data_IF_587955807357
#
_entry.id   IF_587955807357
#
_cell.length_a   1.000
_cell.length_b   1.000
_cell.length_c   1.000
_cell.angle_alpha   90.00
_cell.angle_beta   90.00
_cell.angle_gamma   90.00
#
_symmetry.space_group_name_H-M   'P 1'
#
loop_
_entity.id
_entity.type
_entity.pdbx_description
1 polymer ?
#
# COMPACT_ATOMS: atom_id res chain seq x y z
N UNK A 1 -8.51 0.75 -6.18
CA UNK A 1 -7.96 0.99 -5.41
C UNK A 1 -7.20 -0.54 -5.27
N UNK A 2 -5.62 -0.40 -5.70
CA UNK A 2 -4.83 -1.28 -5.76
C UNK A 2 -4.76 -2.01 -3.97
N UNK A 3 -4.58 -3.73 -4.13
CA UNK A 3 -5.04 -3.92 -2.69
C UNK A 3 -3.66 -4.42 -2.42
N UNK A 4 -3.35 -4.51 -1.24
CA UNK A 4 -2.43 -4.87 -0.24
C UNK A 4 -1.40 -6.24 -1.64
N UNK A 5 -2.28 -7.08 -2.30
CA UNK A 5 -1.52 -8.43 -2.81
C UNK A 5 -0.66 -7.24 -3.97
N UNK A 6 -1.22 -6.04 -4.29
CA UNK A 6 -0.39 -5.60 -5.68
C UNK A 6 0.90 -4.37 -5.19
N UNK A 7 0.42 -3.74 -4.08
CA UNK A 7 1.63 -3.09 -3.45
C UNK A 7 2.44 -4.45 -2.41
N UNK A 8 2.45 -4.93 -2.08
CA UNK A 8 3.65 -6.21 -1.73
C UNK A 8 3.92 -6.52 -3.07
N UNK A 9 3.36 -7.23 -4.21
CA UNK A 9 3.64 -7.25 -5.87
C UNK A 9 4.74 -6.27 -6.28
N UNK A 10 4.54 -4.95 -6.10
CA UNK A 10 5.17 -3.94 -6.41
C UNK A 10 6.84 -3.89 -5.91
N UNK A 11 6.29 -3.42 -4.70
CA UNK A 11 7.52 -4.33 -3.70
C UNK A 11 8.61 -5.06 -3.41
N UNK A 12 8.02 -6.59 -3.80
CA UNK A 12 8.90 -7.30 -4.05
C UNK A 12 9.94 -7.73 -5.26
N UNK A 13 9.06 -7.25 -6.17
CA UNK A 13 9.90 -6.74 -7.42
C UNK A 13 11.13 -5.63 -7.77
N UNK A 14 10.49 -4.92 -6.72
CA UNK A 14 11.35 -3.19 -6.54
C UNK A 14 12.83 -4.16 -6.11
N UNK A 15 12.66 -4.75 -4.92
CA UNK A 15 13.28 -5.41 -4.12
C UNK A 15 14.35 -6.36 -5.23
N UNK A 16 13.55 -7.02 -5.93
CA UNK A 16 14.37 -8.25 -7.04
C UNK A 16 15.16 -7.29 -8.15
N UNK A 17 14.57 -6.10 -8.25
CA UNK A 17 15.37 -5.41 -9.41
C UNK A 17 16.42 -4.41 -8.70
N UNK A 18 16.32 -3.82 -7.36
CA UNK A 18 17.23 -3.23 -6.75
C UNK A 18 18.38 -4.08 -6.76
N UNK A 19 18.29 -5.49 -6.31
CA UNK A 19 19.17 -6.54 -5.92
C UNK A 19 19.95 -7.16 -7.32
N UNK A 20 19.23 -7.20 -8.44
CA UNK A 20 20.18 -7.44 -9.67
C UNK A 20 20.95 -6.27 -10.11
N UNK A 21 20.86 -4.82 -9.48
CA UNK A 21 21.47 -3.57 -9.55
C UNK A 21 22.55 -3.75 -8.88
N UNK A 22 22.68 -4.70 -7.47
CA UNK A 22 23.91 -4.62 -6.88
C UNK A 22 23.89 -3.46 -5.41
N UNK A 23 22.77 -2.73 -5.46
CA UNK A 23 22.69 -1.64 -4.46
C UNK A 23 22.53 -2.26 -3.26
N UNK A 24 23.57 -1.49 -2.55
CA UNK A 24 23.67 -1.99 -0.85
C UNK A 24 21.89 -2.25 -0.08
N UNK A 25 21.37 -1.23 -0.53
CA UNK A 25 20.15 -0.89 -0.15
C UNK A 25 19.30 -2.30 -0.21
N UNK A 26 19.62 -2.67 -1.31
CA UNK A 26 18.61 -4.82 -0.89
C UNK A 26 19.21 -5.51 0.11
N UNK A 27 20.32 -5.34 0.68
CA UNK A 27 20.44 -6.24 2.07
C UNK A 27 19.48 -5.74 3.07
N UNK A 28 19.89 -4.50 3.34
CA UNK A 28 18.71 -3.36 4.29
C UNK A 28 17.28 -4.11 4.43
N UNK A 29 16.56 -4.15 2.83
CA UNK A 29 15.48 -4.08 2.70
C UNK A 29 15.08 -6.22 3.11
N UNK A 30 16.17 -6.60 2.55
CA UNK A 30 16.46 -7.95 2.82
C UNK A 30 16.59 -8.58 4.37
N UNK A 31 16.95 -8.09 5.20
CA UNK A 31 16.85 -7.67 6.56
C UNK A 31 15.58 -7.21 7.44
N UNK A 32 15.23 -6.26 6.56
CA UNK A 32 13.64 -5.70 7.64
C UNK A 32 12.81 -5.82 6.56
N UNK A 33 12.74 -6.98 6.05
CA UNK A 33 11.96 -7.24 4.55
C UNK A 33 9.97 -7.04 5.56
N UNK A 34 9.71 -7.42 6.61
CA UNK A 34 9.03 -7.37 7.02
C UNK A 34 7.88 -6.08 7.24
N UNK A 35 8.92 -5.08 7.70
CA UNK A 35 9.27 -3.89 7.72
C UNK A 35 8.95 -2.58 6.16
N UNK A 36 9.43 -3.49 5.21
CA UNK A 36 8.95 -2.84 3.95
C UNK A 36 8.05 -3.36 3.47
N UNK A 37 7.73 -4.06 3.96
CA UNK A 37 5.99 -4.53 3.16
C UNK A 37 5.19 -3.77 3.82
N UNK A 38 5.19 -3.31 5.66
CA UNK A 38 4.83 -2.96 6.00
C UNK A 38 4.45 -1.24 5.72
N UNK A 39 6.03 -0.23 5.10
CA UNK A 39 5.60 0.77 4.40
C UNK A 39 5.18 0.63 3.02
N UNK A 40 5.41 -0.49 2.51
CA UNK A 40 4.70 -0.36 1.14
C UNK A 40 2.88 -0.68 0.98
N UNK A 41 2.28 -1.35 1.96
CA UNK A 41 1.11 -1.17 2.23
C UNK A 41 0.33 0.06 3.01
N UNK A 42 0.80 0.03 4.50
CA UNK A 42 0.15 0.54 5.65
C UNK A 42 1.33 1.99 5.91
N UNK A 43 2.19 1.87 5.44
CA UNK A 43 3.11 3.22 4.85
C UNK A 43 2.06 4.38 4.38
N UNK A 44 1.23 3.98 3.40
CA UNK A 44 -0.03 4.48 2.57
C UNK A 44 -1.28 4.19 3.10
N UNK A 45 -1.94 3.40 2.93
CA UNK A 45 -3.30 2.57 2.91
C UNK A 45 -3.75 3.52 4.49
N UNK A 46 -3.53 4.63 4.88
CA UNK A 46 -4.05 5.05 6.21
C UNK A 46 -5.71 5.09 6.41
N UNK A 47 -6.25 4.47 5.00
CA UNK A 47 -7.79 4.37 5.88
C UNK A 47 -8.38 2.85 5.65
N UNK A 48 -7.08 2.00 6.10
CA UNK A 48 -7.53 0.39 6.75
C UNK A 48 -8.27 0.57 8.08
N UNK A 49 -9.77 1.02 8.10
CA UNK A 49 -10.38 0.94 8.50
C UNK A 49 -11.36 0.12 8.32
N UNK A 50 -12.16 -0.50 9.32
CA UNK A 50 -13.77 -1.48 8.85
C UNK A 50 -14.73 -0.10 8.41
N UNK A 51 -15.40 -0.76 6.85
CA UNK A 51 -16.42 -0.09 6.85
C UNK A 51 -17.52 0.08 8.10
N UNK A 52 -17.61 -0.75 8.62
CA UNK A 52 -18.90 -1.05 9.71
C UNK A 52 -18.92 -2.16 10.51
N UNK A 53 -19.64 -2.60 11.21
CA UNK A 53 -19.60 -3.11 12.62
C UNK A 53 -21.04 -3.88 12.31
N UNK A 54 -20.91 -4.94 12.49
CA UNK A 54 -22.15 -5.83 13.12
C UNK A 54 -22.87 -5.75 14.50
N UNK A 55 -23.99 -5.68 15.02
CA UNK A 55 -24.34 -5.18 16.49
C UNK A 55 -24.48 -6.69 16.95
N UNK A 56 -25.02 -7.38 16.47
CA UNK A 56 -25.41 -9.05 17.01
C UNK A 56 -24.19 -9.60 16.92
N UNK A 57 -23.00 -9.72 16.19
CA UNK A 57 -22.08 -10.54 16.48
C UNK A 57 -20.09 -9.80 16.77
N UNK A 58 -20.46 -8.75 16.37
CA UNK A 58 -19.94 -7.49 16.61
C UNK A 58 -18.77 -7.69 16.25
N UNK A 59 -18.23 -8.54 14.69
CA UNK A 59 -17.45 -8.36 13.74
C UNK A 59 -17.73 -7.39 12.93
N UNK A 60 -16.56 -6.84 12.73
CA UNK A 60 -16.36 -5.90 11.82
C UNK A 60 -15.99 -6.11 10.40
N UNK A 61 -16.79 -5.39 8.98
CA UNK A 61 -16.59 -5.74 8.19
C UNK A 61 -16.56 -4.46 7.05
N UNK A 62 -16.23 -4.53 6.09
CA UNK A 62 -16.08 -3.81 4.93
C UNK A 62 -14.22 -3.18 4.70
N UNK A 63 -14.23 -1.65 4.46
CA UNK A 63 -13.13 -1.09 4.09
C UNK A 63 -12.90 0.12 3.68
N UNK A 64 -12.61 0.93 4.62
CA UNK A 64 -12.32 2.43 4.05
C UNK A 64 -13.52 3.09 3.58
N UNK A 65 -14.75 2.90 4.72
CA UNK A 65 -16.01 3.52 5.03
C UNK A 65 -16.81 2.64 3.74
N UNK A 66 -16.71 2.09 2.91
CA UNK A 66 -17.40 1.07 2.26
C UNK A 66 -17.82 -0.13 2.80
N UNK A 67 -18.97 -0.64 3.17
CA UNK A 67 -19.21 -1.44 4.01
C UNK A 67 -20.47 -2.68 3.26
N UNK A 68 -20.27 -3.45 3.14
CA UNK A 68 -22.17 -4.18 2.81
C UNK A 68 -23.01 -4.19 3.89
N UNK A 69 -24.74 -3.88 3.31
CA UNK A 69 -25.60 -3.58 4.19
C UNK A 69 -25.76 -4.12 5.45
N UNK A 70 -25.73 -5.50 4.87
CA UNK A 70 -25.89 -6.75 5.88
C UNK A 70 -24.57 -7.02 6.27
N UNK A 71 -24.81 -7.81 7.51
CA UNK A 71 -23.71 -8.79 7.90
C UNK A 71 -24.10 -10.11 7.36
N UNK A 72 -23.26 -10.72 6.48
CA UNK A 72 -22.82 -11.97 5.75
C UNK A 72 -23.45 -13.27 6.63
N UNK A 73 -23.40 -13.40 7.80
CA UNK A 73 -23.64 -14.47 8.79
C UNK A 73 -24.63 -14.32 9.00
N UNK A 74 -25.47 -13.76 9.38
CA UNK A 74 -27.09 -13.34 9.98
C UNK A 74 -27.86 -12.49 9.46
N UNK A 75 -27.68 -11.82 8.37
CA UNK A 75 -28.37 -10.55 7.81
C UNK A 75 -28.79 -9.57 8.59
N UNK A 76 -27.80 -9.16 9.74
CA UNK A 76 -28.10 -8.15 10.81
C UNK A 76 -27.83 -6.71 10.12
N UNK A 77 -27.99 -5.37 9.94
CA UNK A 77 -28.06 -4.51 9.35
C UNK A 77 -26.87 -3.93 9.95
N UNK A 78 -25.84 -3.35 9.23
CA UNK A 78 -24.27 -3.44 9.57
C UNK A 78 -24.45 -1.62 10.11
N UNK A 79 -23.71 -1.18 11.18
CA UNK A 79 -23.74 -0.07 11.64
C UNK A 79 -22.28 0.54 11.24
N UNK A 80 -22.45 1.60 10.38
CA UNK A 80 -21.22 2.35 9.99
C UNK A 80 -20.03 2.20 10.99
N UNK A 81 -18.63 2.06 10.86
CA UNK A 81 -17.75 2.67 11.82
C UNK A 81 -17.33 3.83 11.74
N UNK A 82 -17.14 4.18 13.22
CA UNK A 82 -16.94 5.27 13.89
C UNK A 82 -15.27 5.28 14.86
N UNK A 83 -14.31 6.18 14.46
CA UNK A 83 -13.00 5.83 15.64
C UNK A 83 -13.37 7.43 16.00
N UNK A 84 -13.11 6.99 17.55
CA UNK A 84 -12.89 7.85 18.74
C UNK A 84 -11.83 8.19 19.24
N UNK A 85 -11.51 9.70 18.94
CA UNK A 85 -10.53 10.39 19.86
C UNK A 85 -10.58 12.12 20.04
N UNK A 86 -10.06 11.75 21.31
CA UNK A 86 -10.41 13.27 22.13
C UNK A 86 -12.11 13.94 22.12
N UNK A 87 -12.64 12.57 22.41
CA UNK A 87 -14.44 13.34 22.39
C UNK A 87 -14.91 13.77 21.17
N UNK A 88 -13.93 13.52 20.00
CA UNK A 88 -14.36 13.64 18.86
C UNK A 88 -14.58 12.12 18.19
N UNK A 89 -15.70 11.96 16.94
CA UNK A 89 -16.07 10.80 15.82
C UNK A 89 -15.47 11.00 14.53
N UNK A 90 -14.97 10.12 13.99
CA UNK A 90 -14.05 10.18 13.19
C UNK A 90 -14.76 8.95 11.86
N UNK A 91 -15.43 9.24 11.11
CA UNK A 91 -15.83 7.76 9.78
C UNK A 91 -14.45 8.10 9.24
N UNK A 92 -14.01 6.58 8.46
CA UNK A 92 -13.17 6.25 8.03
C UNK A 92 -13.25 6.97 6.40
N UNK A 93 -14.27 7.94 5.79
CA UNK A 93 -13.83 9.03 5.24
C UNK A 93 -13.51 10.18 5.54
N UNK A 94 -13.64 10.42 6.88
CA UNK A 94 -12.64 12.05 7.46
C UNK A 94 -11.37 11.65 7.81
N UNK A 95 -11.33 10.20 8.44
CA UNK A 95 -9.33 10.04 8.19
C UNK A 95 -8.78 10.25 6.72
N UNK A 96 -9.74 9.31 5.68
CA UNK A 96 -9.29 9.61 4.21
C UNK A 96 -8.56 11.20 3.55
N UNK A 97 -10.02 11.76 4.28
CA UNK A 97 -9.99 13.07 3.57
C UNK A 97 -8.48 13.90 4.29
N UNK A 98 -8.54 13.87 5.55
CA UNK A 98 -7.19 14.48 6.43
C UNK A 98 -5.88 13.76 6.21
N UNK A 99 -5.43 12.36 5.58
CA UNK A 99 -4.39 12.00 5.50
C UNK A 99 -4.29 11.19 4.49
N UNK A 100 -4.71 10.78 3.46
CA UNK A 100 -4.72 10.24 2.15
C UNK A 100 -4.05 10.71 1.28
N UNK A 101 -4.16 12.31 0.59
CA UNK A 101 -3.28 13.15 -0.12
C UNK A 101 -1.76 13.50 0.55
N UNK A 102 -1.60 13.38 1.83
CA UNK A 102 -0.07 13.47 2.55
C UNK A 102 0.88 11.84 2.59
N UNK A 103 -0.32 10.61 2.38
CA UNK A 103 0.95 9.52 2.26
C UNK A 103 0.91 9.53 0.53
N UNK A 104 0.33 9.79 -0.35
CA UNK A 104 0.84 9.14 -1.57
C UNK A 104 1.19 10.77 -2.60
N UNK A 105 1.25 11.24 -1.67
CA UNK A 105 1.90 12.87 -2.31
C UNK A 105 1.42 13.34 -3.42
N UNK A 106 1.65 13.00 -4.69
CA UNK A 106 1.00 12.88 -6.38
C UNK A 106 -0.19 13.11 -6.39
N UNK A 107 -1.29 12.57 -5.32
CA UNK A 107 -2.76 12.57 -5.92
C UNK A 107 -3.36 12.45 -4.12
N UNK A 108 -4.41 12.08 -3.97
CA UNK A 108 -5.63 11.84 -3.18
C UNK A 108 -5.44 12.87 -2.21
N UNK A 109 -4.89 14.44 -2.26
CA UNK A 109 -5.13 15.32 -1.82
C UNK A 109 -6.78 15.66 -1.82
N UNK A 110 -7.63 16.29 -0.59
CA UNK A 110 -8.75 16.90 -1.26
C UNK A 110 -8.92 18.25 -1.89
N UNK A 111 -9.87 18.74 -2.85
CA UNK A 111 -10.72 19.95 -3.91
C UNK A 111 -9.53 20.72 -3.50
N UNK A 112 -9.39 21.35 -1.84
CA UNK A 112 -8.53 22.67 -1.22
C UNK A 112 -7.41 22.51 -0.76
N UNK A 113 -6.88 21.79 -1.32
CA UNK A 113 -5.36 20.81 -0.65
C UNK A 113 -4.73 20.50 -2.08
N UNK A 114 -5.14 20.76 -3.09
CA UNK A 114 -4.69 20.29 -4.38
C UNK A 114 -3.02 21.44 -4.96
N UNK A 115 -3.06 22.18 -4.29
CA UNK A 115 -1.86 22.62 -3.93
C UNK A 115 -0.49 22.10 -3.94
N UNK A 116 -0.68 21.32 -3.01
CA UNK A 116 0.10 20.28 -2.06
C UNK A 116 0.48 19.00 -2.61
N UNK A 117 -0.32 19.13 -4.13
CA UNK A 117 0.08 18.03 -4.76
C UNK A 117 1.42 18.18 -5.53
N UNK A 118 2.12 17.37 -5.13
CA UNK A 118 4.03 17.44 -5.87
C UNK A 118 3.51 16.65 -7.76
N UNK A 119 4.37 16.66 -7.95
CA UNK A 119 4.85 16.57 -9.55
C UNK A 119 6.27 15.20 -9.17
N UNK A 120 5.94 14.48 -10.16
CA UNK A 120 6.60 13.47 -10.13
C UNK A 120 8.13 13.36 -10.00
N UNK A 121 8.46 14.87 -10.96
CA UNK A 121 10.00 15.32 -11.01
C UNK A 121 10.83 15.70 -9.71
N UNK A 122 9.34 16.02 -8.65
CA UNK A 122 9.80 16.50 -7.11
C UNK A 122 9.71 15.58 -5.85
N UNK A 123 9.46 14.25 -6.47
CA UNK A 123 9.20 13.11 -5.79
C UNK A 123 10.90 12.78 -4.97
N UNK A 124 11.99 12.44 -6.14
CA UNK A 124 13.13 12.06 -5.96
C UNK A 124 13.82 12.77 -4.49
N UNK A 125 13.78 14.65 -4.53
CA UNK A 125 14.32 15.25 -3.62
C UNK A 125 13.24 14.85 -2.03
N UNK A 126 12.16 14.53 -2.36
CA UNK A 126 11.21 14.58 -1.04
C UNK A 126 11.63 13.43 -0.94
N UNK A 127 11.69 12.30 -1.57
CA UNK A 127 12.14 10.82 -0.62
C UNK A 127 13.59 10.99 -0.16
N UNK A 128 14.42 11.69 -0.70
CA UNK A 128 15.72 11.78 -0.44
C UNK A 128 16.01 12.78 1.27
N UNK A 129 15.10 13.82 1.25
CA UNK A 129 14.54 14.36 2.37
C UNK A 129 14.23 13.60 3.74
N UNK A 130 13.00 13.10 3.11
CA UNK A 130 12.65 11.63 4.49
C UNK A 130 13.35 10.76 4.73
N UNK A 131 14.24 10.48 3.70
CA UNK A 131 15.24 9.24 4.11
C UNK A 131 16.25 9.35 5.28
N UNK A 132 16.97 11.18 4.67
CA UNK A 132 17.92 11.37 5.56
C UNK A 132 17.73 12.09 6.90
N UNK A 133 16.21 12.12 6.87
CA UNK A 133 16.11 12.82 8.30
C UNK A 133 15.50 11.46 9.25
N UNK A 134 15.24 10.35 8.19
CA UNK A 134 14.85 9.14 9.33
C UNK A 134 16.27 8.45 10.01
N UNK A 135 17.32 8.42 9.01
CA UNK A 135 18.57 8.02 9.71
C UNK A 135 19.24 9.13 10.89
N UNK A 136 18.55 10.74 10.43
CA UNK A 136 18.95 11.56 11.67
C UNK A 136 18.72 11.50 12.29
N UNK A 137 16.60 11.49 12.64
CA UNK A 137 15.93 11.38 13.94
C UNK A 137 16.15 10.23 14.94
N UNK A 138 16.25 8.97 13.79
CA UNK A 138 16.45 7.65 14.79
C UNK A 138 17.52 6.78 13.94
N UNK A 139 19.33 7.25 14.56
CA UNK A 139 20.38 6.65 14.27
C UNK A 139 20.26 5.01 13.76
N UNK A 140 19.73 4.37 15.09
CA UNK A 140 19.38 2.74 15.48
C UNK A 140 18.74 2.60 14.80
N UNK A 141 17.87 3.16 14.02
CA UNK A 141 16.35 2.57 13.35
C UNK A 141 16.25 2.24 11.93
N UNK A 142 17.13 1.17 11.80
CA UNK A 142 17.46 0.91 10.37
C UNK A 142 16.24 0.28 10.10
N UNK A 143 15.29 -0.29 10.65
CA UNK A 143 14.29 -0.81 10.52
C UNK A 143 12.99 0.36 9.90
N UNK A 144 13.37 1.58 10.81
CA UNK A 144 12.40 2.44 9.91
C UNK A 144 12.88 3.03 8.90
N UNK A 145 14.06 2.54 8.47
CA UNK A 145 14.39 3.28 7.08
C UNK A 145 13.98 2.05 6.17
N UNK A 146 13.87 1.12 6.23
CA UNK A 146 13.31 -0.18 5.39
C UNK A 146 11.74 0.35 5.39
N UNK A 147 10.95 0.74 6.24
CA UNK A 147 9.49 1.11 6.18
C UNK A 147 9.15 2.36 5.52
N UNK A 148 10.64 3.51 5.44
CA UNK A 148 10.26 4.68 4.89
C UNK A 148 10.41 4.42 2.95
N UNK A 149 11.60 3.23 2.45
CA UNK A 149 11.87 2.50 1.12
C UNK A 149 10.74 1.67 0.89
N UNK A 150 9.89 0.77 1.74
CA UNK A 150 8.09 0.58 1.28
C UNK A 150 7.42 1.29 0.70
N UNK A 151 6.98 2.65 1.76
CA UNK A 151 6.69 3.93 1.30
C UNK A 151 6.42 4.55 0.26
N UNK A 152 7.79 4.42 -0.28
CA UNK A 152 8.51 4.74 -1.74
C UNK A 152 8.33 3.84 -2.59
N UNK A 153 7.91 3.02 -2.46
CA UNK A 153 7.84 1.96 -3.11
C UNK A 153 5.88 1.66 -3.76
N UNK A 154 5.27 1.91 -2.81
CA UNK A 154 3.83 1.99 -3.10
C UNK A 154 3.80 3.40 -3.98
N UNK A 155 4.51 4.80 -3.08
CA UNK A 155 3.61 5.80 -4.14
C UNK A 155 4.27 5.49 -5.73
N UNK A 156 5.44 4.94 -5.76
CA UNK A 156 5.46 4.98 -6.91
C UNK A 156 4.74 3.87 -8.33
N UNK A 157 4.85 2.66 -7.63
CA UNK A 157 3.68 1.59 -8.12
C UNK A 157 2.18 2.37 -8.07
N UNK A 158 1.88 2.97 -7.28
CA UNK A 158 0.52 3.67 -7.50
C UNK A 158 0.22 4.39 -8.45
N UNK A 159 1.11 5.32 -8.28
CA UNK A 159 1.06 6.50 -9.21
C UNK A 159 1.07 5.97 -10.97
N UNK A 160 2.28 4.67 -11.05
CA UNK A 160 1.96 4.65 -12.70
C UNK A 160 0.64 3.43 -12.47
N UNK A 161 0.25 2.18 -11.61
CA UNK A 161 -0.66 1.96 -12.17
C UNK A 161 -2.05 2.16 -12.14
N UNK A 162 -2.08 3.39 -11.46
CA UNK A 162 -3.42 4.55 -11.48
C UNK A 162 -3.34 5.53 -12.49
N UNK A 163 -2.59 5.48 -13.57
CA UNK A 163 -1.65 6.16 -14.39
C UNK A 163 -1.71 7.80 -14.02
N UNK A 164 -1.18 8.22 -13.00
CA UNK A 164 -1.17 9.43 -12.46
C UNK A 164 0.34 10.20 -12.99
N UNK A 165 1.50 8.79 -13.04
CA UNK A 165 2.35 8.67 -14.17
C UNK A 165 2.60 8.11 -15.34
N UNK A 166 2.08 8.77 -16.67
CA UNK A 166 1.82 8.03 -17.63
C UNK A 166 3.41 7.18 -17.68
N UNK A 167 2.65 6.10 -18.23
CA UNK A 167 4.62 5.25 -19.39
C UNK A 167 3.91 3.60 -18.90
N UNK A 168 2.78 3.15 -18.21
CA UNK A 168 2.59 1.76 -18.32
C UNK A 168 1.93 1.46 -19.34
N UNK A 169 2.26 0.48 -19.65
CA UNK A 169 2.12 -0.28 -20.90
C UNK A 169 1.13 -1.16 -20.70
N UNK A 170 -0.28 -1.20 -19.61
CA UNK A 170 -1.34 -2.10 -19.39
C UNK A 170 -2.38 -1.46 -19.61
N UNK A 171 -3.12 -2.32 -20.54
CA UNK A 171 -4.81 -2.17 -20.82
C UNK A 171 -5.49 -3.47 -20.60
N UNK A 172 -6.77 -3.62 -19.42
CA UNK A 172 -7.05 -4.56 -18.90
C UNK A 172 -8.66 -4.81 -19.32
N UNK A 173 -9.04 -4.59 -18.23
CA UNK A 173 -10.93 -5.12 -18.57
C UNK A 173 -11.27 -3.41 -18.75
N UNK A 174 -11.88 -2.35 -20.00
CA UNK A 174 -12.21 -1.42 -19.97
C UNK A 174 -11.15 0.02 -19.78
N UNK A 175 -10.23 -0.17 -19.54
CA UNK A 175 -8.86 0.21 -19.09
C UNK A 175 -7.26 -0.09 -18.35
N UNK A 176 -6.46 1.35 -18.33
CA UNK A 176 -5.65 0.57 -17.23
C UNK A 176 -5.54 0.17 -16.00
N UNK A 177 -6.42 1.00 -15.21
CA UNK A 177 -7.10 0.91 -14.27
C UNK A 177 -8.11 1.21 -13.74
N UNK A 178 -9.49 0.31 -13.51
CA UNK A 178 -10.59 0.02 -13.44
C UNK A 178 -11.05 -1.01 -11.76
N UNK A 179 -11.96 -0.26 -11.49
CA UNK A 179 -12.39 -1.24 -10.04
C UNK A 179 -12.75 -2.83 -10.73
N UNK A 180 -12.69 -2.65 -11.86
CA UNK A 180 -13.18 -4.27 -12.42
C UNK A 180 -11.94 -4.67 -13.12
N UNK A 181 -10.59 -4.08 -12.61
CA UNK A 181 -9.67 -4.91 -13.23
C UNK A 181 -8.87 -5.02 -11.68
N UNK A 182 -9.42 -4.99 -10.29
CA UNK A 182 -8.65 -5.42 -9.35
C UNK A 182 -9.00 -7.07 -9.33
N UNK A 183 -9.88 -7.63 -9.12
CA UNK A 183 -9.94 -9.28 -9.55
C UNK A 183 -8.85 -9.98 -9.93
N UNK A 184 -8.76 -9.29 -11.35
CA UNK A 184 -7.82 -10.02 -12.66
C UNK A 184 -6.45 -9.44 -11.70
N UNK A 185 -5.64 -8.66 -11.60
CA UNK A 185 -4.57 -8.12 -10.77
C UNK A 185 -4.04 -8.72 -9.86
N UNK A 186 -5.69 -8.72 -8.92
CA UNK A 186 -5.18 -9.78 -7.26
C UNK A 186 -4.78 -11.24 -7.56
N UNK A 187 -5.56 -11.84 -8.17
CA UNK A 187 -5.80 -13.23 -8.76
C UNK A 187 -4.32 -13.31 -9.37
N UNK A 188 -3.99 -12.70 -10.24
CA UNK A 188 -2.68 -13.11 -11.30
C UNK A 188 -1.15 -12.44 -10.40
N UNK A 189 -0.99 -11.78 -9.60
CA UNK A 189 -0.40 -11.08 -8.15
C UNK A 189 0.19 -12.24 -7.41
N UNK A 190 -1.26 -12.81 -7.03
CA UNK A 190 -1.00 -13.71 -5.78
C UNK A 190 -0.37 -14.81 -6.85
N UNK A 191 -1.38 -15.85 -7.59
CA UNK A 191 -0.93 -16.88 -8.01
C UNK A 191 0.00 -16.74 -8.81
N UNK A 192 0.03 -16.24 -10.02
CA UNK A 192 1.11 -16.21 -10.89
C UNK A 192 2.34 -15.48 -10.77
N UNK A 193 2.71 -14.78 -9.77
CA UNK A 193 3.98 -13.80 -9.96
C UNK A 193 4.22 -14.91 -8.07
N UNK A 194 2.83 -14.46 -7.36
CA UNK A 194 3.37 -14.20 -5.68
C UNK A 194 3.65 -15.78 -5.58
N UNK A 195 2.75 -17.04 -5.96
CA UNK A 195 3.04 -18.29 -5.42
C UNK A 195 3.75 -19.39 -6.61
N UNK A 196 4.13 -18.89 -7.52
CA UNK A 196 4.33 -19.70 -8.45
C UNK A 196 5.88 -19.12 -8.97
N UNK A 197 6.10 -17.96 -9.21
CA UNK A 197 7.49 -17.48 -9.16
C UNK A 197 8.62 -16.65 -8.29
N UNK A 198 7.75 -16.37 -7.07
CA UNK A 198 8.57 -15.59 -6.09
C UNK A 198 8.11 -16.76 -5.04
N UNK A 199 7.67 -18.02 -5.46
CA UNK A 199 7.03 -18.91 -4.07
C UNK A 199 7.00 -18.17 -2.42
N UNK A 200 6.02 -17.32 -2.76
CA UNK A 200 5.86 -16.31 -1.71
C UNK A 200 4.81 -17.13 -0.89
N UNK A 201 4.64 -17.18 0.65
CA UNK A 201 3.91 -17.89 1.41
C UNK A 201 2.98 -16.20 1.56
N UNK A 202 2.03 -16.17 1.47
CA UNK A 202 1.12 -15.03 1.61
C UNK A 202 1.15 -14.87 2.52
N UNK A 203 0.44 -15.97 3.56
CA UNK A 203 -0.38 -15.79 4.87
C UNK A 203 0.82 -15.32 5.74
N UNK A 204 2.06 -15.90 5.88
CA UNK A 204 2.96 -15.37 6.55
C UNK A 204 3.58 -14.07 7.18
N UNK A 205 3.21 -13.49 5.15
CA UNK A 205 4.01 -11.57 4.98
C UNK A 205 3.26 -11.17 5.55
N UNK A 206 1.66 -11.21 5.25
CA UNK A 206 0.48 -10.54 5.66
C UNK A 206 0.42 -10.64 7.18
N UNK A 207 0.40 -11.13 8.17
CA UNK A 207 0.35 -11.83 9.11
C UNK A 207 1.83 -10.78 9.75
N UNK A 208 3.01 -10.95 9.16
CA UNK A 208 4.61 -10.40 9.61
C UNK A 208 4.03 -8.84 9.37
N UNK A 209 4.00 -8.09 8.47
CA UNK A 209 3.71 -6.98 8.45
C UNK A 209 2.64 -6.37 9.23
N UNK A 210 1.38 -6.74 9.87
CA UNK A 210 0.86 -6.57 10.92
C UNK A 210 1.00 -6.49 12.34
N UNK A 211 2.25 -7.18 12.56
CA UNK A 211 3.19 -7.30 13.92
C UNK A 211 4.00 -6.29 13.51
N UNK A 212 4.43 -5.76 12.52
CA UNK A 212 5.59 -4.62 12.80
C UNK A 212 5.26 -3.68 13.76
N UNK A 213 5.97 -2.93 14.28
CA UNK A 213 5.59 -2.09 14.92
C UNK A 213 5.36 -0.52 13.91
N UNK A 214 4.65 0.52 14.84
CA UNK A 214 4.11 1.85 14.28
C UNK A 214 5.30 2.70 13.85
N UNK A 215 5.82 2.86 12.57
CA UNK A 215 7.11 4.00 12.64
C UNK A 215 6.99 4.78 12.70
N UNK A 216 8.00 5.89 13.53
CA UNK A 216 7.49 7.33 14.39
C UNK A 216 7.45 8.35 13.23
N UNK A 217 8.47 7.83 12.08
CA UNK A 217 8.52 8.42 10.70
C UNK A 217 7.59 9.07 10.09
N UNK A 218 6.27 8.24 10.26
CA UNK A 218 5.58 8.07 9.42
C UNK A 218 4.37 9.36 9.23
N UNK A 219 4.67 10.12 10.53
CA UNK A 219 4.28 11.42 10.79
C UNK A 219 4.83 12.60 10.27
N UNK A 220 5.82 11.60 9.77
CA UNK A 220 6.49 13.13 9.51
C UNK A 220 7.14 13.08 8.14
N UNK A 221 6.91 12.09 7.77
CA UNK A 221 7.10 11.77 5.85
C UNK A 221 5.61 12.62 5.53
N UNK A 222 4.38 12.71 6.17
CA UNK A 222 2.93 12.57 6.25
C UNK A 222 3.10 14.58 6.26
N UNK A 223 4.11 14.97 6.71
CA UNK A 223 4.05 16.79 7.50
C UNK A 223 3.14 16.79 8.39
N UNK A 224 3.03 15.72 9.23
CA UNK A 224 1.97 16.03 10.65
C UNK A 224 3.03 15.80 11.67
N UNK A 225 4.38 16.89 11.95
CA UNK A 225 5.44 16.71 13.03
C UNK A 225 5.27 18.37 12.96
N UNK A 226 6.32 19.04 13.75
CA UNK A 226 6.79 20.20 13.71
C UNK A 226 7.33 20.05 12.49
N UNK A 227 7.64 21.03 11.39
CA UNK A 227 8.56 21.42 10.27
C UNK A 227 10.02 21.15 10.89
N UNK A 228 10.68 20.16 10.34
CA UNK A 228 12.55 20.34 11.14
C UNK A 228 12.97 18.87 9.64
N UNK A 229 14.60 18.84 10.06
CA UNK A 229 15.27 18.45 9.06
C UNK A 229 15.27 18.88 7.50
N UNK A 230 15.46 17.99 6.92
CA UNK A 230 15.67 18.78 5.46
C UNK A 230 14.47 18.32 4.71
N UNK A 231 13.18 17.52 4.98
CA UNK A 231 12.08 17.71 4.80
C UNK A 231 11.57 19.13 4.98
N UNK A 232 11.37 19.36 6.58
CA UNK A 232 10.72 21.13 7.08
C UNK A 232 11.27 21.92 6.05
N UNK A 233 12.64 22.05 5.71
CA UNK A 233 13.75 22.82 5.00
C UNK A 233 13.42 23.00 3.35
N UNK A 234 12.93 21.95 2.74
CA UNK A 234 12.57 21.91 1.29
C UNK A 234 10.99 21.96 0.90
N UNK A 235 10.08 21.77 1.94
CA UNK A 235 9.10 21.79 1.88
C UNK A 235 8.31 22.32 2.72
N UNK A 236 8.16 23.75 2.98
CA UNK A 236 7.54 24.58 4.03
C UNK A 236 6.26 24.63 4.58
N UNK A 237 5.18 23.66 3.47
CA UNK A 237 3.87 24.21 3.03
C UNK A 237 3.17 22.89 3.91
N UNK A 238 1.58 22.87 4.26
CA UNK A 238 1.17 22.01 4.78
C UNK A 238 1.47 21.00 5.92
N UNK A 239 2.64 21.91 6.77
CA UNK A 239 2.93 20.84 7.76
C UNK A 239 1.31 20.88 8.77
N UNK A 240 1.13 20.05 9.66
CA UNK A 240 -0.04 19.66 10.19
C UNK A 240 -0.08 19.16 11.57
N UNK A 241 0.61 19.83 12.51
CA UNK A 241 0.97 18.91 13.84
C UNK A 241 0.01 18.89 14.70
N UNK A 242 -0.88 19.39 14.55
CA UNK A 242 -2.04 19.04 15.53
C UNK A 242 -2.85 17.62 15.41
N UNK A 243 -2.39 17.30 14.10
CA UNK A 243 -3.02 15.86 13.95
C UNK A 243 -2.35 14.68 13.85
N UNK A 244 -1.21 14.87 14.80
CA UNK A 244 -0.13 13.80 14.65
C UNK A 244 -0.41 13.10 15.48
N UNK A 245 -1.09 13.66 16.95
CA UNK A 245 -1.62 12.25 17.77
C UNK A 245 -2.87 11.40 17.17
N UNK A 246 -3.61 11.95 16.52
CA UNK A 246 -4.96 11.31 15.40
C UNK A 246 -3.95 10.20 14.56
N UNK A 247 -3.26 10.81 13.97
CA UNK A 247 -2.80 9.62 13.10
C UNK A 247 -1.70 8.60 13.93
N UNK A 248 -1.22 8.50 14.72
CA UNK A 248 -0.86 7.66 15.57
C UNK A 248 -2.07 6.15 16.36
N UNK A 249 -2.99 7.28 16.62
CA UNK A 249 -4.40 6.05 16.77
C UNK A 249 -4.65 5.49 15.87
N UNK A 250 -5.07 5.94 14.30
CA UNK A 250 -5.31 5.89 13.21
C UNK A 250 -4.16 4.36 12.71
N UNK A 251 -2.91 4.79 12.62
CA UNK A 251 -1.99 3.90 12.40
C UNK A 251 -2.11 2.47 12.93
N UNK A 252 -2.38 2.67 14.60
CA UNK A 252 -2.58 1.52 15.43
C UNK A 252 -3.58 1.02 14.96
N UNK A 253 -4.99 1.70 14.75
CA UNK A 253 -6.02 0.65 14.37
C UNK A 253 -6.07 0.58 12.95
N UNK A 254 -5.31 1.13 12.11
CA UNK A 254 -4.53 0.27 10.69
C UNK A 254 -4.49 -1.64 10.44
N UNK A 255 -3.35 -1.28 11.94
CA UNK A 255 -2.86 -2.37 11.80
C UNK A 255 -3.66 -3.69 12.93
N UNK A 256 -4.82 -3.43 13.62
CA UNK A 256 -5.46 -3.98 14.37
C UNK A 256 -6.40 -4.72 13.29
N UNK A 257 -6.96 -3.82 12.51
CA UNK A 257 -8.02 -3.72 11.51
C UNK A 257 -7.48 -4.89 9.92
N UNK A 258 -6.27 -4.06 10.17
CA UNK A 258 -5.57 -5.31 8.57
C UNK A 258 -5.43 -6.48 9.34
N UNK A 259 -5.16 -6.80 10.47
CA UNK A 259 -4.92 -8.53 11.32
C UNK A 259 -6.57 -9.05 10.86
N UNK A 260 -7.33 -8.64 11.10
CA UNK A 260 -9.00 -9.12 11.12
C UNK A 260 -9.02 -9.44 9.64
N UNK A 261 -9.08 -8.22 8.51
CA UNK A 261 -9.14 -8.28 7.07
C UNK A 261 -8.43 -9.45 6.61
N UNK A 262 -6.90 -9.28 6.80
CA UNK A 262 -5.61 -10.33 6.38
C UNK A 262 -6.70 -11.68 6.05
N UNK A 263 -7.15 -12.51 6.74
CA UNK A 263 -7.92 -13.51 7.05
C UNK A 263 -9.14 -13.92 5.75
N UNK A 264 -9.60 -12.40 5.52
CA UNK A 264 -11.21 -12.77 4.67
C UNK A 264 -10.49 -12.52 3.20
N UNK A 265 -9.12 -11.67 2.91
CA UNK A 265 -8.61 -11.45 1.61
C UNK A 265 -7.93 -12.72 1.31
N UNK A 266 -7.38 -13.57 2.34
CA UNK A 266 -6.46 -14.88 1.64
C UNK A 266 -7.50 -15.55 1.68
N UNK A 267 -8.37 -15.93 2.24
CA UNK A 267 -9.36 -16.90 1.89
C UNK A 267 -10.51 -16.35 0.53
N UNK A 268 -10.86 -14.82 -0.02
CA UNK A 268 -11.21 -15.00 -1.23
C UNK A 268 -10.32 -14.98 -2.32
N UNK A 269 -9.06 -15.51 -2.37
CA UNK A 269 -7.57 -15.25 -3.55
C UNK A 269 -7.79 -17.02 -3.54
N UNK A 270 -8.58 -17.76 -2.27
CA UNK A 270 -8.37 -19.23 -2.74
C UNK A 270 -8.88 -19.71 -4.07
N UNK A 271 -8.51 -20.38 -4.77
CA UNK A 271 -8.80 -21.40 -5.96
C UNK A 271 -9.30 -22.61 -5.34
N UNK A 272 -10.62 -22.70 -5.94
CA UNK A 272 -10.88 -24.09 -5.88
C UNK A 272 -11.02 -25.34 -7.03
N UNK A 273 -10.27 -26.19 -7.20
CA UNK A 273 -10.43 -27.13 -8.29
C UNK A 273 -11.99 -27.94 -8.57
N UNK A 274 -12.44 -27.94 -9.32
CA UNK A 274 -14.02 -28.73 -9.44
C UNK A 274 -13.22 -29.64 -11.00
N UNK A 275 -14.09 -30.42 -10.84
CA UNK A 275 -14.39 -31.83 -11.92
C UNK A 275 -13.73 -31.12 -13.88
N UNK A 276 -13.64 -29.91 -14.11
CA UNK A 276 -13.98 -29.48 -15.44
C UNK A 276 -12.53 -28.31 -14.68
N UNK A 277 -13.08 -27.71 -14.01
CA UNK A 277 -12.20 -26.18 -13.89
C UNK A 277 -11.45 -25.76 -12.98
N UNK A 278 -10.59 -24.89 -12.74
CA UNK A 278 -10.29 -23.85 -11.02
C UNK A 278 -11.17 -22.71 -11.45
N UNK A 279 -11.77 -22.47 -10.00
CA UNK A 279 -13.05 -21.57 -9.63
C UNK A 279 -12.66 -20.85 -8.86
N UNK A 280 -12.40 -19.43 -8.87
CA UNK A 280 -12.31 -18.23 -8.10
C UNK A 280 -13.55 -17.99 -7.25
N UNK A 281 -13.58 -17.10 -6.37
CA UNK A 281 -14.63 -16.43 -5.22
C UNK A 281 -15.70 -15.62 -6.04
N UNK A 282 -17.05 -16.27 -6.04
CA UNK A 282 -18.04 -15.35 -6.44
C UNK A 282 -18.11 -14.04 -6.71
N UNK A 283 -17.53 -13.48 -6.08
CA UNK A 283 -17.53 -11.65 -5.41
C UNK A 283 -16.31 -11.36 -6.55
N UNK A 284 -15.26 -11.88 -6.94
CA UNK A 284 -14.43 -11.67 -8.09
C UNK A 284 -14.90 -11.86 -9.23
N UNK A 285 -15.97 -13.08 -9.71
CA UNK A 285 -16.18 -12.68 -10.90
C UNK A 285 -17.38 -11.94 -11.03
N UNK A 286 -18.23 -11.51 -9.71
CA UNK A 286 -19.28 -10.81 -10.33
C UNK A 286 -18.59 -8.93 -10.54
N UNK A 287 -17.34 -8.81 -9.51
CA UNK A 287 -16.71 -7.92 -10.04
C UNK A 287 -16.52 -7.30 -11.81
N UNK A 288 -15.64 -8.45 -12.18
CA UNK A 288 -15.13 -8.31 -13.28
C UNK A 288 -16.52 -8.89 -14.25
N UNK A 289 -18.05 -8.87 -13.78
CA UNK A 289 -18.94 -8.72 -14.87
C UNK A 289 -19.12 -10.39 -15.35
N UNK A 290 -18.35 -11.22 -14.99
CA UNK A 290 -18.88 -12.61 -14.86
C UNK A 290 -18.02 -13.33 -15.57
N UNK A 291 -16.84 -12.94 -15.41
CA UNK A 291 -15.42 -13.60 -15.92
C UNK A 291 -15.10 -15.20 -15.01
N UNK A 292 -14.57 -15.81 -15.56
CA UNK A 292 -13.91 -17.23 -14.52
C UNK A 292 -12.43 -16.76 -14.40
N UNK A 293 -12.02 -17.31 -13.50
CA UNK A 293 -10.82 -17.44 -12.87
C UNK A 293 -9.88 -17.53 -14.38
N UNK A 294 -9.98 -18.93 -15.20
CA UNK A 294 -8.98 -18.85 -16.28
C UNK A 294 -9.37 -17.58 -17.37
N UNK A 295 -10.17 -16.78 -17.54
CA UNK A 295 -10.37 -16.10 -18.11
C UNK A 295 -9.83 -14.44 -17.82
N UNK A 296 -10.18 -14.29 -16.58
CA UNK A 296 -9.14 -13.41 -15.52
C UNK A 296 -7.82 -13.76 -16.35
N UNK A 297 -6.75 -14.93 -15.96
CA UNK A 297 -5.76 -14.84 -16.19
C UNK A 297 -4.99 -15.10 -17.81
N UNK A 298 -5.97 -15.57 -18.65
CA UNK A 298 -5.77 -15.38 -19.50
C UNK A 298 -5.86 -13.89 -20.00
N UNK A 299 -6.46 -12.72 -19.61
CA UNK A 299 -6.29 -11.64 -20.00
C UNK A 299 -5.60 -10.85 -19.26
N UNK A 300 -5.05 -11.01 -18.19
CA UNK A 300 -3.83 -10.55 -17.69
C UNK A 300 -2.44 -11.00 -18.89
N UNK A 301 -2.28 -12.08 -18.85
CA UNK A 301 -1.66 -12.76 -20.03
C UNK A 301 -1.26 -11.89 -21.04
N UNK A 302 -2.56 -11.83 -21.51
CA UNK A 302 -2.58 -11.00 -22.88
C UNK A 302 -2.51 -9.63 -23.04
N UNK A 303 -2.68 -8.93 -21.95
CA UNK A 303 -2.28 -7.63 -21.79
C UNK A 303 -1.10 -7.44 -21.17
N UNK A 304 0.00 -8.53 -21.38
CA UNK A 304 1.35 -8.58 -20.26
C UNK A 304 1.46 -7.80 -19.24
N UNK A 305 0.68 -8.38 -18.10
CA UNK A 305 0.60 -7.55 -17.01
C UNK A 305 2.07 -7.93 -16.21
N UNK A 306 2.67 -9.38 -16.41
CA UNK A 306 3.58 -9.29 -15.88
C UNK A 306 5.08 -8.38 -16.11
N UNK A 307 4.53 -8.18 -17.65
CA UNK A 307 5.90 -7.45 -17.85
C UNK A 307 5.63 -5.38 -17.17
N UNK A 308 4.33 -4.98 -17.55
CA UNK A 308 3.74 -3.93 -16.36
C UNK A 308 4.55 -3.65 -15.13
N UNK A 309 4.07 -5.29 -14.17
CA UNK A 309 4.86 -5.18 -13.20
C UNK A 309 6.47 -5.19 -13.19
N UNK A 310 7.33 -5.81 -14.03
CA UNK A 310 8.34 -5.43 -13.59
C UNK A 310 8.85 -4.17 -14.26
N UNK A 311 8.22 -3.38 -15.17
CA UNK A 311 8.32 -2.31 -15.55
C UNK A 311 7.90 -0.81 -13.96
N UNK A 312 7.68 -1.58 -12.88
CA UNK A 312 6.64 -0.88 -11.61
C UNK A 312 8.39 -1.04 -10.82
N UNK A 313 8.67 -2.73 -10.93
CA UNK A 313 9.84 -2.79 -10.00
C UNK A 313 11.19 -2.17 -10.69
N UNK A 314 11.07 -2.27 -11.70
CA UNK A 314 12.62 -1.41 -12.67
C UNK A 314 12.51 -0.08 -11.81
N UNK A 315 11.29 0.96 -12.18
CA UNK A 315 11.12 2.12 -11.60
C UNK A 315 11.60 2.63 -10.70
N UNK A 316 10.61 1.62 -9.32
CA UNK A 316 11.49 1.61 -7.99
C UNK A 316 13.02 1.47 -8.13
N UNK A 317 13.32 0.80 -8.39
CA UNK A 317 14.90 0.13 -8.72
C UNK A 317 15.85 1.91 -9.22
N UNK A 318 15.39 1.99 -10.00
CA UNK A 318 15.95 3.99 -10.35
C UNK A 318 15.95 4.98 -9.14
N UNK A 319 14.70 4.94 -8.82
CA UNK A 319 14.44 6.02 -7.47
C UNK A 319 15.24 5.60 -6.72
N UNK A 320 15.68 4.00 -6.11
CA UNK A 320 16.26 3.91 -5.37
C UNK A 320 18.06 3.96 -5.31
N UNK A 321 18.47 3.50 -6.23
CA UNK A 321 19.74 4.07 -7.12
C UNK A 321 20.14 5.45 -6.80
N UNK A 322 18.98 6.20 -7.40
CA UNK A 322 19.26 8.18 -6.97
C UNK A 322 19.30 8.59 -5.59
N UNK A 323 18.53 7.51 -4.89
CA UNK A 323 18.16 7.93 -3.09
C UNK A 323 19.94 7.62 -2.91
N UNK A 324 20.43 6.52 -2.90
CA UNK A 324 21.86 5.87 -2.57
C UNK A 324 22.59 6.76 -3.17
N UNK A 325 22.69 7.42 -4.07
CA UNK A 325 23.36 8.38 -4.09
C UNK A 325 23.70 9.78 -3.77
N UNK A 326 22.49 9.71 -3.37
CA UNK A 326 22.06 11.30 -2.44
C UNK A 326 22.37 11.20 -0.73
N UNK A 327 22.31 9.98 -0.48
CA UNK A 327 22.23 9.31 1.07
C UNK A 327 23.24 8.33 1.49
N UNK A 328 24.46 8.81 1.41
CA UNK A 328 25.94 7.81 1.06
C UNK A 328 25.89 6.24 2.14
N UNK A 329 25.01 6.71 3.46
CA UNK A 329 25.11 5.60 4.38
C UNK A 329 23.80 4.21 4.20
N UNK A 330 22.95 4.59 2.53
CA UNK A 330 22.35 3.72 2.18
C UNK A 330 23.41 3.02 0.68
N UNK A 331 24.33 3.79 0.37
CA UNK A 331 24.83 3.08 -0.76
C UNK A 331 26.46 2.30 -0.17
N UNK A 332 26.58 2.44 0.87
CA UNK A 332 27.58 1.47 1.31
C UNK A 332 27.51 1.03 2.15
N UNK A 333 28.17 -0.86 1.86
CA UNK A 333 28.56 -1.88 2.49
C UNK A 333 29.10 -1.97 3.85
N UNK A 334 28.44 -1.53 4.83
CA UNK A 334 28.97 -1.80 6.50
C UNK A 334 28.58 -3.23 6.51
#
# INVERSE_FOLDING_TARGET
MSGIIGHMTYAMLGHKAIAKRNLAVARLIQHYQDSYLAGSYLGADIMTLPGGVCPKCNEEFGYGGSAPEKCPDDGTAIVPYQLMFDGLSYTPNDIHQMFYGRTHLVFGWNANQKEYILKWSQLTDYFVAVVADTIEFYPENRRGVAYVLGWISHIIGDALIKSVQPGLNLYLLNGTYTPQNRPIQDLFSFHEVGRKELELNWSNLMFNLVETPVEPIQAHFMRLTQPKGQLGAQVPEAWAPEYQQLLHIVMTENRRYQRVRNNRLLRQMEICRTLQEWMCDNELSRITGGLSYQQMIKMAKDANFRAALSQIGETISVFFEEIAKRVPILGNDD
#
